data_IF_353738010080
#
_entry.id   IF_353738010080
#
_cell.length_a   1.000
_cell.length_b   1.000
_cell.length_c   1.000
_cell.angle_alpha   90.00
_cell.angle_beta   90.00
_cell.angle_gamma   90.00
#
_symmetry.space_group_name_H-M   'P 1'
#
loop_
_entity.id
_entity.type
_entity.pdbx_description
1 polymer ?
#
# COMPACT_ATOMS: atom_id res chain seq x y z
N UNK A 1 -3.54 51.46 -26.68
CA UNK A 1 -2.11 50.80 -26.80
C UNK A 1 -1.32 50.40 -25.12
N UNK A 2 -1.60 49.43 -25.05
CA UNK A 2 -1.67 48.71 -23.47
C UNK A 2 -1.34 47.34 -23.20
N UNK A 3 0.01 46.63 -23.32
CA UNK A 3 0.44 45.35 -23.21
C UNK A 3 0.01 44.67 -22.03
N UNK A 4 -0.85 43.42 -22.30
CA UNK A 4 -0.54 42.70 -20.79
C UNK A 4 0.69 41.64 -20.44
N UNK A 5 1.50 41.23 -20.06
CA UNK A 5 2.06 40.29 -20.15
C UNK A 5 1.83 39.13 -20.15
N UNK A 6 1.99 38.02 -20.49
CA UNK A 6 1.77 36.62 -20.74
C UNK A 6 2.57 35.85 -19.78
N UNK A 7 1.78 35.33 -18.44
CA UNK A 7 1.82 34.40 -17.33
C UNK A 7 2.01 33.03 -17.25
N UNK A 8 3.34 32.74 -17.56
CA UNK A 8 3.94 31.25 -17.65
C UNK A 8 3.36 30.39 -17.17
N UNK A 9 3.61 29.08 -17.60
CA UNK A 9 3.84 28.39 -16.77
C UNK A 9 2.88 27.36 -15.85
N UNK A 10 2.05 26.92 -15.85
CA UNK A 10 1.41 25.99 -14.95
C UNK A 10 2.04 24.92 -15.05
N UNK A 11 2.44 24.31 -13.92
CA UNK A 11 2.79 23.12 -13.67
C UNK A 11 1.49 21.99 -13.18
N UNK A 12 1.48 20.88 -14.43
CA UNK A 12 0.72 20.07 -13.99
C UNK A 12 0.49 19.15 -12.43
N UNK A 13 -0.47 19.58 -11.67
CA UNK A 13 -0.66 19.09 -10.42
C UNK A 13 -0.81 17.50 -10.63
N UNK A 14 0.40 16.89 -9.74
CA UNK A 14 -0.11 15.20 -9.42
C UNK A 14 -1.86 14.53 -9.45
N UNK A 15 -2.18 14.15 -10.86
CA UNK A 15 -3.71 13.24 -10.76
C UNK A 15 -3.39 12.43 -9.60
N UNK A 16 -4.40 12.58 -8.28
CA UNK A 16 -4.88 11.41 -7.53
C UNK A 16 -5.99 10.93 -8.43
N UNK A 17 -4.92 9.59 -8.71
CA UNK A 17 -5.98 7.95 -9.75
C UNK A 17 -6.70 7.95 -8.30
N UNK A 18 -7.65 8.17 -8.19
CA UNK A 18 -8.82 7.37 -7.27
C UNK A 18 -9.16 6.11 -7.49
N UNK A 19 -8.10 5.29 -6.69
CA UNK A 19 -8.44 3.32 -6.64
C UNK A 19 -9.45 2.98 -5.85
N UNK A 20 -11.06 3.14 -6.14
CA UNK A 20 -11.90 2.35 -5.97
C UNK A 20 -11.75 0.97 -5.85
N UNK A 21 -10.93 0.75 -4.56
CA UNK A 21 -11.18 -0.53 -4.07
C UNK A 21 -12.13 -1.29 -3.06
N UNK A 22 -13.10 -1.52 -3.87
CA UNK A 22 -14.39 -2.34 -4.20
C UNK A 22 -14.23 -3.86 -3.14
N UNK A 23 -13.26 -3.70 -1.90
CA UNK A 23 -13.53 -4.59 -1.39
C UNK A 23 -14.58 -5.16 -0.50
N UNK A 24 -14.88 -6.22 -1.05
CA UNK A 24 -16.38 -7.06 -0.18
C UNK A 24 -15.91 -7.41 0.77
N UNK A 25 -17.22 -7.46 2.41
CA UNK A 25 -16.72 -7.60 3.04
C UNK A 25 -16.04 -9.11 3.79
N UNK A 26 -14.93 -8.78 3.46
CA UNK A 26 -13.93 -9.57 4.74
C UNK A 26 -12.66 -8.60 4.84
N UNK A 27 -12.56 -7.78 5.86
CA UNK A 27 -11.11 -7.30 6.25
C UNK A 27 -10.97 -7.96 7.31
N UNK A 28 -9.85 -9.22 6.73
CA UNK A 28 -8.75 -9.55 6.97
C UNK A 28 -7.91 -8.55 7.33
N UNK A 29 -7.68 -8.38 8.66
CA UNK A 29 -5.73 -8.16 8.96
C UNK A 29 -5.13 -7.55 7.67
N UNK A 30 -5.20 -6.50 6.83
CA UNK A 30 -3.47 -6.14 6.74
C UNK A 30 -2.45 -6.32 7.38
N UNK A 31 -2.20 -7.12 7.62
CA UNK A 31 -0.43 -7.21 7.86
C UNK A 31 0.49 -6.81 6.90
N UNK A 32 0.77 -5.93 6.84
CA UNK A 32 1.82 -5.87 5.63
C UNK A 32 3.00 -6.64 5.48
N UNK A 33 3.10 -7.44 4.73
CA UNK A 33 4.27 -8.68 5.13
C UNK A 33 5.39 -8.61 4.33
N UNK A 34 5.87 -7.28 3.40
CA UNK A 34 6.76 -6.98 2.78
C UNK A 34 7.02 -7.58 1.86
N UNK A 35 7.92 -7.16 0.88
CA UNK A 35 8.50 -7.88 -0.47
C UNK A 35 9.35 -9.12 -0.63
N UNK A 36 10.16 -9.63 0.71
CA UNK A 36 10.77 -10.63 0.91
C UNK A 36 9.38 -11.67 1.22
N UNK A 37 8.85 -11.17 2.11
CA UNK A 37 7.97 -12.43 2.49
C UNK A 37 6.96 -12.83 1.33
N UNK A 38 6.47 -12.17 0.60
CA UNK A 38 5.51 -12.44 -0.43
C UNK A 38 6.11 -13.12 -1.60
N UNK A 39 7.51 -12.86 -1.92
CA UNK A 39 8.69 -13.44 -2.61
C UNK A 39 8.61 -15.19 -2.14
N UNK A 40 8.56 -15.05 -0.74
CA UNK A 40 8.92 -16.71 -0.15
C UNK A 40 7.62 -17.00 -0.37
N UNK A 41 6.40 -16.51 0.07
CA UNK A 41 5.55 -17.14 0.02
C UNK A 41 4.57 -17.87 -1.47
N UNK A 42 5.23 -17.00 -2.63
CA UNK A 42 5.10 -16.93 -4.30
C UNK A 42 6.12 -18.47 -4.45
N UNK A 43 6.60 -19.07 -3.84
CA UNK A 43 7.52 -20.11 -4.12
C UNK A 43 6.35 -21.39 -3.57
N UNK A 44 5.52 -21.20 -2.93
CA UNK A 44 4.83 -22.46 -2.22
C UNK A 44 3.78 -21.97 -2.72
N UNK A 45 3.27 -21.30 -3.32
CA UNK A 45 1.79 -20.68 -3.80
C UNK A 45 1.32 -21.34 -4.98
N UNK A 46 0.60 -21.93 -5.39
CA UNK A 46 0.28 -22.61 -6.59
C UNK A 46 -0.69 -21.08 -8.02
N UNK A 47 0.38 -20.88 -9.25
CA UNK A 47 -0.32 -20.30 -9.86
C UNK A 47 -1.80 -20.33 -10.53
N UNK A 48 -1.90 -19.14 -10.96
CA UNK A 48 -3.23 -19.35 -11.92
C UNK A 48 -3.17 -20.09 -12.80
N UNK A 49 -4.10 -21.65 -13.44
CA UNK A 49 -4.08 -21.80 -14.75
C UNK A 49 -4.11 -21.51 -15.36
N UNK A 50 -5.10 -20.59 -16.23
CA UNK A 50 -4.66 -19.95 -17.28
C UNK A 50 -4.77 -18.22 -16.95
N UNK A 51 -3.77 -17.46 -17.69
CA UNK A 51 -3.80 -16.13 -17.51
C UNK A 51 -3.56 -15.77 -19.23
N UNK A 52 -4.29 -14.14 -19.34
CA UNK A 52 -4.02 -13.89 -20.73
C UNK A 52 -3.47 -12.23 -20.23
N UNK A 53 -2.61 -11.61 -20.73
CA UNK A 53 -2.02 -10.44 -20.93
C UNK A 53 -2.48 -9.25 -22.18
N UNK A 54 -2.29 -8.36 -22.20
CA UNK A 54 -2.73 -7.81 -23.54
C UNK A 54 -2.43 -6.07 -22.85
N UNK A 55 -1.92 -5.66 -24.21
CA UNK A 55 -1.72 -4.08 -24.10
C UNK A 55 -3.05 -3.34 -24.20
N UNK A 56 -3.02 -1.96 -23.41
CA UNK A 56 -4.76 -1.52 -22.98
C UNK A 56 -3.75 -0.10 -23.56
N UNK A 57 -4.55 0.39 -25.01
CA UNK A 57 -4.52 1.44 -25.55
C UNK A 57 -5.56 2.58 -25.80
N UNK A 58 -6.33 2.53 -24.61
CA UNK A 58 -7.82 3.01 -24.74
C UNK A 58 -7.92 4.41 -24.31
N UNK A 59 -6.27 4.93 -23.73
CA UNK A 59 -6.38 6.45 -24.04
C UNK A 59 -7.25 7.07 -22.81
N UNK A 60 -7.24 6.24 -21.94
CA UNK A 60 -8.16 6.68 -20.59
C UNK A 60 -7.02 6.61 -19.29
N UNK A 61 -7.25 7.53 -18.45
CA UNK A 61 -6.48 7.54 -17.38
C UNK A 61 -6.55 6.54 -16.15
N UNK A 62 -8.12 5.80 -15.89
CA UNK A 62 -8.10 5.06 -14.76
C UNK A 62 -8.11 3.98 -15.22
N UNK A 63 -7.89 3.03 -14.11
CA UNK A 63 -7.95 1.55 -14.27
C UNK A 63 -8.53 0.60 -12.82
N UNK A 64 -8.29 -0.57 -12.78
CA UNK A 64 -8.92 -1.30 -11.45
C UNK A 64 -8.12 -2.48 -11.09
N UNK A 65 -7.97 -3.41 -10.24
CA UNK A 65 -7.41 -4.18 -9.60
C UNK A 65 -8.29 -4.85 -9.08
N UNK A 66 -8.63 -6.12 -9.32
CA UNK A 66 -10.12 -6.74 -8.33
C UNK A 66 -9.11 -8.39 -8.62
N UNK A 67 -9.77 -8.65 -6.88
CA UNK A 67 -9.36 -9.95 -7.16
C UNK A 67 -10.71 -10.91 -6.55
N UNK A 68 -11.05 -11.86 -7.37
CA UNK A 68 -12.30 -12.59 -6.95
C UNK A 68 -11.83 -14.13 -6.15
N UNK A 69 -12.77 -15.09 -5.60
CA UNK A 69 -12.24 -16.04 -5.00
C UNK A 69 -11.61 -17.22 -6.22
N UNK A 70 -11.98 -17.06 -7.40
CA UNK A 70 -10.76 -17.95 -8.54
C UNK A 70 -10.28 -16.87 -9.31
N UNK A 71 -10.37 -15.67 -9.75
CA UNK A 71 -9.98 -14.98 -10.37
C UNK A 71 -9.37 -13.55 -10.34
N UNK A 72 -8.27 -13.18 -11.10
CA UNK A 72 -7.63 -11.93 -11.09
C UNK A 72 -8.36 -10.63 -12.29
N UNK A 73 -8.87 -9.95 -11.93
CA UNK A 73 -9.22 -8.95 -13.47
C UNK A 73 -8.23 -7.40 -13.04
N UNK A 74 -7.41 -7.10 -13.80
CA UNK A 74 -7.07 -6.03 -13.99
C UNK A 74 -7.38 -5.18 -15.40
N UNK A 75 -7.74 -4.03 -15.13
CA UNK A 75 -7.70 -3.21 -16.45
C UNK A 75 -7.19 -1.91 -16.10
N UNK A 76 -6.68 -1.68 -17.54
CA UNK A 76 -5.82 -0.45 -17.85
C UNK A 76 -4.95 0.27 -16.33
N UNK A 77 -4.33 -0.69 -16.17
CA UNK A 77 -3.19 -0.23 -15.31
C UNK A 77 -1.34 -0.46 -15.47
N UNK A 78 -0.90 0.73 -15.46
CA UNK A 78 0.64 0.51 -15.69
C UNK A 78 0.98 -0.08 -14.64
N UNK A 79 1.94 -1.28 -15.54
CA UNK A 79 3.17 -2.44 -14.76
C UNK A 79 3.25 -2.03 -13.62
N UNK A 80 4.26 -0.56 -13.23
CA UNK A 80 4.42 -0.14 -11.98
C UNK A 80 3.17 -0.38 -10.76
N UNK A 81 2.20 -0.01 -11.15
CA UNK A 81 0.93 -0.15 -10.23
C UNK A 81 0.36 -1.91 -9.87
N UNK A 82 0.70 -2.70 -10.98
CA UNK A 82 0.75 -3.83 -10.81
C UNK A 82 1.67 -4.30 -9.87
N UNK A 83 2.82 -4.37 -9.95
CA UNK A 83 4.67 -4.27 -9.10
C UNK A 83 3.95 -4.06 -7.54
N UNK A 84 3.88 -2.72 -7.29
CA UNK A 84 3.50 -1.80 -6.29
C UNK A 84 2.44 -3.20 -5.70
N UNK A 85 1.28 -3.26 -5.85
CA UNK A 85 0.57 -3.94 -5.59
C UNK A 85 0.79 -5.55 -4.90
N UNK A 86 1.62 -6.29 -6.15
CA UNK A 86 1.73 -7.65 -5.66
C UNK A 86 3.11 -7.93 -4.67
N UNK A 87 3.90 -6.72 -4.33
CA UNK A 87 4.84 -6.57 -4.10
C UNK A 87 4.66 -5.93 -2.57
N UNK A 88 3.53 -5.44 -2.66
CA UNK A 88 3.12 -4.62 -1.06
C UNK A 88 4.00 -3.47 -1.02
N UNK A 89 4.76 -2.37 -2.14
CA UNK A 89 5.63 -1.49 -2.11
C UNK A 89 5.48 -0.72 -2.43
N UNK A 90 5.04 0.57 -2.04
CA UNK A 90 4.85 2.14 -2.87
C UNK A 90 5.96 2.25 -3.91
N UNK A 91 5.31 2.86 -5.05
CA UNK A 91 6.20 3.07 -6.17
C UNK A 91 7.49 3.74 -5.88
N UNK A 92 8.17 4.88 -5.05
CA UNK A 92 9.05 5.34 -4.83
C UNK A 92 10.08 4.28 -3.99
N UNK A 93 9.50 3.25 -3.94
CA UNK A 93 10.94 2.01 -3.47
C UNK A 93 10.72 0.82 -4.54
N UNK A 94 10.51 0.94 -5.98
CA UNK A 94 10.44 0.39 -6.92
C UNK A 94 11.49 1.08 -8.16
N UNK A 95 12.53 0.20 -8.41
CA UNK A 95 13.28 1.01 -9.31
C UNK A 95 13.78 -0.24 -10.19
N UNK A 96 14.46 0.41 -11.83
CA UNK A 96 14.56 -0.46 -12.85
C UNK A 96 13.96 -1.03 -13.85
N UNK A 97 12.24 -0.43 -13.74
CA UNK A 97 11.62 -0.61 -14.72
C UNK A 97 11.82 0.18 -15.67
N UNK A 98 11.81 -1.20 -16.95
CA UNK A 98 12.80 -0.99 -18.34
C UNK A 98 11.59 0.55 -19.02
N UNK A 99 12.14 1.11 -19.61
CA UNK A 99 11.72 2.23 -20.66
C UNK A 99 10.55 2.17 -21.06
N UNK A 100 10.67 1.35 -21.99
CA UNK A 100 9.01 0.52 -22.75
C UNK A 100 8.06 0.18 -22.38
N UNK A 101 8.14 -0.37 -20.86
CA UNK A 101 6.93 -0.63 -20.26
C UNK A 101 6.64 0.17 -18.89
N UNK A 102 7.35 1.42 -18.95
CA UNK A 102 6.79 2.28 -17.92
C UNK A 102 5.63 3.02 -17.80
N UNK A 103 5.54 3.39 -19.31
CA UNK A 103 4.46 3.83 -19.57
C UNK A 103 3.42 2.88 -20.24
N UNK A 104 3.19 1.90 -20.51
CA UNK A 104 2.75 0.96 -21.07
C UNK A 104 1.01 0.74 -20.32
N UNK A 105 -0.06 0.52 -20.05
CA UNK A 105 -1.19 -0.16 -19.33
C UNK A 105 -1.28 -1.56 -20.14
N UNK A 106 -1.65 -2.17 -19.08
CA UNK A 106 -2.18 -3.71 -19.11
C UNK A 106 -3.41 -3.99 -18.18
N UNK A 107 -4.01 -4.68 -19.71
CA UNK A 107 -5.04 -5.95 -19.09
C UNK A 107 -5.15 -7.36 -18.82
N UNK A 108 -5.22 -7.30 -17.82
CA UNK A 108 -5.19 -8.96 -17.54
C UNK A 108 -6.45 -9.75 -16.76
N UNK A 109 -6.61 -10.89 -17.21
CA UNK A 109 -7.35 -11.60 -17.01
C UNK A 109 -6.52 -13.15 -16.34
N UNK A 110 -6.65 -13.41 -15.36
CA UNK A 110 -6.42 -14.83 -14.84
C UNK A 110 -7.28 -15.28 -13.61
N UNK A 111 -7.07 -16.63 -14.34
CA UNK A 111 -8.08 -17.50 -13.03
C UNK A 111 -7.74 -19.15 -12.75
N UNK A 112 -8.04 -19.40 -11.77
CA UNK A 112 -8.06 -21.41 -11.13
C UNK A 112 -8.99 -21.62 -11.50
N UNK A 113 -8.85 -22.90 -12.49
CA UNK A 113 -10.04 -23.57 -12.72
C UNK A 113 -9.67 -25.03 -12.63
N UNK A 114 -10.08 -25.35 -11.24
CA UNK A 114 -9.94 -26.93 -10.41
C UNK A 114 -10.04 -27.97 -11.40
N UNK A 115 -9.27 -28.97 -11.25
CA UNK A 115 -9.30 -29.99 -12.40
C UNK A 115 -10.27 -30.98 -12.46
N UNK A 116 -11.36 -30.99 -10.92
CA UNK A 116 -12.16 -31.76 -10.74
C UNK A 116 -13.61 -30.89 -10.74
N UNK A 117 -13.64 -29.50 -11.35
CA UNK A 117 -14.52 -28.86 -11.41
C UNK A 117 -15.15 -28.50 -9.75
N UNK A 118 -14.49 -28.52 -8.72
CA UNK A 118 -15.06 -28.11 -7.76
C UNK A 118 -14.87 -26.56 -7.56
N UNK A 119 -15.10 -25.99 -6.46
CA UNK A 119 -15.41 -24.43 -6.31
C UNK A 119 -13.67 -24.72 -5.20
N UNK A 120 -12.96 -23.17 -6.53
CA UNK A 120 -11.74 -22.84 -5.91
C UNK A 120 -11.77 -22.54 -3.82
N UNK A 121 -10.39 -22.96 -3.53
CA UNK A 121 -10.08 -22.47 -2.34
C UNK A 121 -10.11 -20.90 -1.89
N UNK A 122 -11.13 -20.34 -1.22
CA UNK A 122 -10.93 -19.05 -0.92
C UNK A 122 -9.46 -18.33 -0.31
N UNK A 123 -9.12 -18.07 -0.90
CA UNK A 123 -7.64 -17.25 -0.55
C UNK A 123 -7.14 -16.24 0.02
N UNK A 124 -6.57 -15.72 0.56
CA UNK A 124 -6.03 -14.52 1.56
C UNK A 124 -5.13 -13.67 0.58
N UNK A 125 -5.57 -12.10 0.87
CA UNK A 125 -4.77 -11.03 -0.11
C UNK A 125 -2.82 -11.45 -0.28
N UNK A 126 -2.90 -12.04 0.71
CA UNK A 126 -1.10 -12.41 0.43
C UNK A 126 -1.09 -13.59 -0.28
N UNK A 127 -1.94 -14.47 -0.40
CA UNK A 127 -1.72 -15.58 -1.54
C UNK A 127 -2.06 -14.73 -3.04
N UNK A 128 -3.15 -13.96 -2.89
CA UNK A 128 -3.66 -13.34 -4.39
C UNK A 128 -2.78 -12.48 -4.69
N UNK A 129 -1.92 -11.92 -3.71
CA UNK A 129 -0.28 -11.03 -4.25
C UNK A 129 0.80 -12.09 -4.82
N UNK A 130 1.16 -13.52 -3.95
CA UNK A 130 1.78 -14.24 -4.30
C UNK A 130 1.05 -14.71 -5.77
N UNK A 131 -0.01 -15.02 -6.03
CA UNK A 131 -0.17 -15.49 -7.47
C UNK A 131 0.25 -14.72 -8.39
N UNK A 132 -0.44 -13.24 -8.09
CA UNK A 132 0.39 -12.63 -9.40
C UNK A 132 1.65 -12.25 -9.43
N UNK A 133 2.47 -12.26 -8.47
CA UNK A 133 3.93 -12.11 -8.31
C UNK A 133 4.28 -13.42 -9.37
N UNK A 134 3.82 -14.80 -9.26
CA UNK A 134 3.79 -15.99 -10.06
C UNK A 134 3.34 -15.29 -11.76
N UNK A 135 2.40 -14.82 -11.93
CA UNK A 135 1.69 -14.02 -13.34
C UNK A 135 2.89 -13.20 -13.94
N UNK A 136 3.48 -12.20 -13.13
CA UNK A 136 4.26 -11.36 -13.23
C UNK A 136 6.10 -11.61 -13.47
N UNK A 137 6.19 -12.85 -13.07
CA UNK A 137 7.63 -13.68 -13.26
C UNK A 137 7.19 -14.63 -14.67
N UNK A 138 6.00 -14.97 -15.04
CA UNK A 138 5.63 -15.69 -16.13
C UNK A 138 5.81 -14.79 -17.41
N UNK A 139 4.42 -14.09 -17.27
CA UNK A 139 4.35 -13.05 -18.44
C UNK A 139 4.91 -12.14 -19.26
N UNK A 140 6.22 -11.53 -17.91
CA UNK A 140 6.75 -10.30 -17.95
C UNK A 140 8.44 -11.14 -17.99
N UNK A 141 8.61 -11.86 -17.61
CA UNK A 141 9.94 -12.39 -17.27
C UNK A 141 10.42 -11.30 -16.08
N UNK A 142 9.35 -11.03 -14.95
CA UNK A 142 9.93 -10.46 -14.00
C UNK A 142 10.50 -11.25 -13.06
N UNK A 143 12.24 -10.42 -12.76
CA UNK A 143 13.19 -10.82 -11.82
C UNK A 143 13.31 -9.45 -11.16
N UNK A 144 12.88 -9.49 -9.53
CA UNK A 144 13.83 -9.07 -9.13
C UNK A 144 14.73 -9.70 -7.42
N UNK A 145 14.90 -8.32 -7.21
CA UNK A 145 15.49 -8.51 -5.52
C UNK A 145 15.03 -7.29 -4.47
N UNK A 146 15.27 -7.76 -3.40
CA UNK A 146 15.07 -6.87 -2.37
C UNK A 146 16.23 -6.18 -2.06
N UNK A 147 16.71 -4.80 -1.84
CA UNK A 147 17.86 -3.83 -1.26
C UNK A 147 17.45 -2.92 -0.25
N UNK A 148 18.04 -2.99 0.90
CA UNK A 148 17.61 -1.71 1.53
C UNK A 148 18.79 -0.69 1.08
N UNK A 149 17.90 0.28 1.05
CA UNK A 149 18.16 1.45 1.02
C UNK A 149 18.06 2.57 1.72
N UNK A 150 19.14 3.77 2.31
CA UNK A 150 18.86 4.95 3.34
C UNK A 150 17.69 5.79 2.88
N UNK A 151 16.76 6.11 3.16
CA UNK A 151 15.78 6.69 2.90
C UNK A 151 15.29 7.42 4.04
N UNK A 152 14.50 8.86 3.41
CA UNK A 152 13.74 9.36 5.13
C UNK A 152 12.43 8.71 4.95
N UNK A 153 12.72 8.00 6.43
CA UNK A 153 11.51 7.63 7.50
C UNK A 153 11.04 8.43 8.78
N UNK A 154 10.12 8.33 9.38
CA UNK A 154 9.83 8.67 10.50
C UNK A 154 10.32 7.58 11.66
N UNK A 155 10.59 8.03 12.70
CA UNK A 155 10.97 7.47 14.08
C UNK A 155 9.21 7.68 14.68
N UNK A 156 8.90 6.80 15.71
CA UNK A 156 7.47 6.79 16.35
C UNK A 156 7.99 7.20 17.80
N UNK A 157 7.96 8.24 18.45
CA UNK A 157 8.71 8.26 20.09
C UNK A 157 7.26 9.11 20.85
N UNK A 158 8.16 8.27 21.68
CA UNK A 158 7.19 9.21 23.09
C UNK A 158 7.77 10.60 22.82
N UNK A 159 6.49 11.78 23.10
CA UNK A 159 6.28 13.08 23.23
C UNK A 159 7.19 13.70 24.26
N UNK A 160 7.50 14.81 24.42
CA UNK A 160 7.59 15.57 25.41
C UNK A 160 6.57 15.14 26.59
N UNK A 161 6.53 14.13 27.76
CA UNK A 161 5.65 13.86 28.98
C UNK A 161 5.26 12.56 29.00
N UNK A 162 4.16 12.31 29.64
CA UNK A 162 3.78 10.66 29.49
C UNK A 162 2.71 10.49 28.50
N UNK A 163 2.82 9.22 27.98
CA UNK A 163 2.60 8.53 26.90
C UNK A 163 0.87 8.23 27.31
N UNK A 164 0.18 8.77 26.99
CA UNK A 164 -1.40 8.89 26.66
C UNK A 164 -1.80 7.52 26.68
N UNK A 165 -0.76 6.58 25.63
CA UNK A 165 -1.30 5.11 25.53
C UNK A 165 -1.73 4.39 26.70
N UNK A 166 -2.40 3.68 26.97
CA UNK A 166 -2.82 2.81 28.14
C UNK A 166 -2.36 1.32 27.77
N UNK A 167 -1.09 1.06 27.74
CA UNK A 167 -0.94 -0.71 27.38
C UNK A 167 -1.29 -1.53 28.58
N UNK A 168 -1.91 -2.66 28.12
CA UNK A 168 -1.65 -4.11 28.81
C UNK A 168 -0.78 -5.08 28.80
N UNK A 169 0.05 -6.22 29.21
CA UNK A 169 0.65 -7.30 28.99
C UNK A 169 -0.30 -8.57 28.49
N UNK A 170 -1.91 -8.25 28.78
CA UNK A 170 -2.53 -9.00 28.53
C UNK A 170 -2.69 -10.08 27.07
N UNK A 171 -2.04 -10.58 25.93
CA UNK A 171 -1.87 -10.99 24.93
C UNK A 171 -3.46 -11.21 24.16
N UNK A 172 -3.87 -10.05 23.39
CA UNK A 172 -5.03 -9.76 22.66
C UNK A 172 -4.46 -10.72 21.06
N UNK A 173 -4.97 -11.83 21.28
CA UNK A 173 -4.58 -12.68 20.04
C UNK A 173 -5.29 -12.06 18.50
N UNK A 174 -6.12 -10.72 18.32
CA UNK A 174 -6.10 -10.31 17.16
C UNK A 174 -6.17 -9.09 17.09
N UNK A 175 -5.17 -8.24 16.67
CA UNK A 175 -5.06 -6.94 16.98
C UNK A 175 -6.04 -6.13 15.00
N UNK A 176 -7.18 -6.01 15.67
CA UNK A 176 -8.00 -5.70 14.16
C UNK A 176 -7.77 -3.82 14.24
N UNK A 177 -6.93 -4.11 12.73
CA UNK A 177 -7.02 -2.14 12.27
C UNK A 177 -8.25 -1.95 11.58
N UNK A 178 -8.76 -0.54 12.29
CA UNK A 178 -10.48 -0.10 11.39
C UNK A 178 -9.67 1.28 10.89
N UNK A 179 -9.90 1.73 9.09
CA UNK A 179 -9.75 2.93 9.17
C UNK A 179 -11.02 3.17 8.58
N UNK A 180 -11.59 4.37 9.33
CA UNK A 180 -12.92 4.62 8.77
C UNK A 180 -12.79 6.18 8.17
N UNK A 181 -13.50 6.92 7.04
CA UNK A 181 -13.10 7.81 6.38
C UNK A 181 -14.76 8.38 6.30
N UNK A 182 -14.77 9.79 6.66
CA UNK A 182 -15.98 10.07 6.72
C UNK A 182 -15.73 11.71 5.86
N UNK A 183 -16.12 11.94 5.04
CA UNK A 183 -15.92 13.85 4.42
C UNK A 183 -14.28 13.59 4.54
N UNK A 184 -13.79 14.44 5.36
CA UNK A 184 -12.45 14.84 5.53
C UNK A 184 -12.23 14.32 6.63
N UNK A 185 -12.91 13.50 7.64
CA UNK A 185 -12.17 12.63 8.91
C UNK A 185 -12.01 11.48 8.38
N UNK A 186 -11.23 11.23 9.72
CA UNK A 186 -10.56 9.24 9.80
C UNK A 186 -10.32 9.27 10.85
N UNK A 187 -10.92 8.02 11.34
CA UNK A 187 -10.68 7.07 12.77
C UNK A 187 -10.24 6.19 12.50
N UNK A 188 -9.08 5.83 13.31
CA UNK A 188 -7.94 4.60 12.91
C UNK A 188 -8.45 4.41 14.55
N UNK A 189 -9.15 2.92 14.55
CA UNK A 189 -9.27 2.19 15.91
C UNK A 189 -8.53 0.79 15.74
N UNK A 190 -8.26 -0.05 16.84
CA UNK A 190 -7.47 -0.88 17.19
C UNK A 190 -7.71 -1.63 18.60
N UNK A 191 -7.87 -2.47 18.72
CA UNK A 191 -7.65 -3.36 19.51
C UNK A 191 -6.39 -4.32 19.83
N UNK A 192 -6.40 -4.25 20.77
CA UNK A 192 -4.66 -5.01 21.77
C UNK A 192 -3.52 -4.76 20.64
N UNK A 193 -3.54 -3.74 19.99
CA UNK A 193 -2.34 -3.18 19.22
C UNK A 193 -0.93 -3.24 19.70
N UNK A 194 -0.08 -4.04 19.38
CA UNK A 194 1.41 -3.25 19.24
C UNK A 194 1.48 -2.11 19.50
N UNK A 195 2.98 -1.18 19.54
CA UNK A 195 3.64 -0.19 19.03
C UNK A 195 4.15 -0.36 17.65
N UNK A 196 4.59 -1.55 17.19
CA UNK A 196 5.02 -1.79 15.73
C UNK A 196 3.85 -2.08 14.99
N UNK A 197 2.74 -2.54 15.10
CA UNK A 197 1.47 -2.06 14.26
C UNK A 197 0.81 -1.23 14.67
N UNK A 198 1.00 -0.22 15.05
CA UNK A 198 0.73 0.95 15.12
C UNK A 198 1.66 2.12 13.97
N UNK A 199 2.83 2.01 14.06
CA UNK A 199 4.12 2.15 13.34
C UNK A 199 4.02 1.62 11.70
N UNK A 200 3.18 0.27 11.65
CA UNK A 200 2.68 0.09 10.49
C UNK A 200 1.97 1.01 9.98
N UNK A 201 0.57 0.82 10.69
CA UNK A 201 -0.73 1.22 10.06
C UNK A 201 -0.25 2.97 10.08
N UNK A 202 0.57 3.47 10.93
CA UNK A 202 0.84 5.31 10.60
C UNK A 202 1.97 5.35 9.12
N UNK A 203 2.51 3.99 9.11
CA UNK A 203 3.02 4.08 7.34
C UNK A 203 2.48 4.23 6.16
N UNK A 204 1.33 3.71 6.09
CA UNK A 204 0.35 4.08 5.27
C UNK A 204 -0.08 5.26 5.02
N UNK A 205 -0.84 5.99 6.11
CA UNK A 205 -1.06 6.96 6.13
C UNK A 205 -0.10 8.14 5.80
N UNK A 206 0.77 7.94 6.37
CA UNK A 206 1.91 8.77 6.13
C UNK A 206 2.83 8.79 4.86
N UNK A 207 2.59 7.58 3.99
CA UNK A 207 3.09 7.45 2.69
C UNK A 207 4.53 7.50 2.90
N UNK A 208 5.16 7.22 4.13
CA UNK A 208 6.29 7.18 4.44
C UNK A 208 6.61 5.68 5.74
N UNK A 209 7.74 5.12 5.33
CA UNK A 209 7.88 3.95 6.56
C UNK A 209 8.07 4.41 7.73
N UNK A 210 7.32 4.34 9.56
CA UNK A 210 7.60 4.71 10.25
C UNK A 210 7.42 3.65 11.34
N UNK A 211 9.18 3.79 12.32
CA UNK A 211 9.75 2.54 12.90
C UNK A 211 9.48 2.84 14.45
N UNK A 212 8.89 1.81 14.83
CA UNK A 212 8.39 1.83 16.52
C UNK A 212 10.01 2.34 17.03
N UNK A 213 9.99 3.22 18.16
CA UNK A 213 11.20 3.80 18.78
C UNK A 213 10.39 4.08 19.89
N UNK A 214 9.01 3.97 20.50
CA UNK A 214 8.98 4.20 21.27
C UNK A 214 9.08 3.63 22.77
N UNK A 215 9.96 2.91 22.45
CA UNK A 215 10.32 1.52 24.05
C UNK A 215 8.96 0.73 24.48
N UNK A 216 8.21 1.32 24.45
CA UNK A 216 6.84 0.68 25.34
C UNK A 216 6.61 -1.05 24.71
N UNK A 217 6.07 -1.83 25.44
CA UNK A 217 5.71 -2.73 25.84
C UNK A 217 4.50 -3.42 26.32
N UNK A 218 3.94 -4.43 25.27
CA UNK A 218 2.50 -4.47 25.69
C UNK A 218 1.71 -4.10 24.49
N UNK A 219 0.40 -4.56 24.99
CA UNK A 219 -0.86 -4.11 23.60
C UNK A 219 -1.50 -2.73 24.12
N UNK A 220 -2.43 -2.27 23.23
CA UNK A 220 -3.06 -1.40 23.13
C UNK A 220 -4.89 -1.35 22.66
N UNK A 221 -5.37 -0.72 23.50
CA UNK A 221 -6.85 -0.50 22.63
C UNK A 221 -6.27 1.08 21.92
N UNK A 222 -6.53 1.45 20.77
CA UNK A 222 -5.93 2.54 20.43
C UNK A 222 -7.42 3.22 19.29
N UNK A 223 -7.19 4.69 19.81
CA UNK A 223 -8.04 5.17 18.85
C UNK A 223 -7.32 6.61 18.20
N UNK A 224 -7.63 7.05 17.20
CA UNK A 224 -6.53 7.96 16.80
C UNK A 224 -7.98 8.97 15.66
N UNK A 225 -8.15 10.06 15.85
CA UNK A 225 -8.80 10.74 14.81
C UNK A 225 -7.83 12.05 13.82
N UNK A 226 -8.04 12.04 13.14
CA UNK A 226 -7.66 13.31 12.15
C UNK A 226 -8.64 13.58 11.26
N UNK A 227 -8.31 14.87 10.60
CA UNK A 227 -8.29 15.15 9.03
C UNK A 227 -7.51 15.04 7.82
N UNK A 228 -7.72 15.04 6.95
CA UNK A 228 -7.11 14.71 5.37
C UNK A 228 -6.10 15.94 5.39
N UNK A 229 -5.37 15.34 4.69
CA UNK A 229 -3.63 16.89 4.46
C UNK A 229 -4.77 18.08 4.01
N UNK A 230 -5.96 18.06 3.02
CA UNK A 230 -6.82 19.30 2.12
C UNK A 230 -7.32 19.98 2.84
N UNK A 231 -7.90 19.49 3.83
CA UNK A 231 -8.93 20.47 4.96
C UNK A 231 -7.61 20.72 6.01
N UNK A 232 -6.67 19.64 6.75
CA UNK A 232 -5.71 20.34 7.40
C UNK A 232 -4.71 21.45 6.84
N UNK A 233 -4.44 21.70 5.54
CA UNK A 233 -3.90 23.28 5.17
C UNK A 233 -5.03 24.14 5.05
N UNK A 234 -6.74 23.72 4.83
CA UNK A 234 -7.42 24.87 4.60
C UNK A 234 -7.66 25.59 6.04
N UNK A 235 -7.11 24.94 6.61
CA UNK A 235 -7.39 25.52 8.70
C UNK A 235 -9.32 25.40 8.80
N UNK A 236 -9.45 25.21 10.22
CA UNK A 236 -10.57 25.07 10.62
C UNK A 236 -10.47 24.59 12.48
N UNK A 237 -11.36 25.49 13.24
CA UNK A 237 -11.31 24.84 14.47
C UNK A 237 -11.22 23.50 14.98
N UNK A 238 -11.75 22.63 13.94
CA UNK A 238 -11.90 21.05 14.66
C UNK A 238 -10.83 20.42 13.42
N UNK A 239 -10.03 20.96 12.44
CA UNK A 239 -9.21 20.39 11.64
C UNK A 239 -7.95 20.18 12.54
N UNK A 240 -7.46 18.88 12.42
CA UNK A 240 -6.49 18.31 12.97
C UNK A 240 -5.72 17.30 12.14
N UNK A 241 -4.17 17.62 11.74
CA UNK A 241 -3.46 16.56 11.34
C UNK A 241 -2.93 15.55 12.17
N UNK A 242 -2.67 14.33 11.11
CA UNK A 242 -2.29 13.37 11.61
C UNK A 242 -0.95 13.26 12.93
N UNK A 243 -0.12 14.17 12.81
CA UNK A 243 1.10 14.40 13.26
C UNK A 243 0.56 14.87 14.87
N UNK A 244 -0.30 15.98 14.61
CA UNK A 244 -1.25 17.31 15.61
C UNK A 244 -1.61 15.67 16.61
N UNK A 245 -2.44 15.35 15.86
CA UNK A 245 -3.28 14.02 16.69
C UNK A 245 -2.54 12.65 17.35
N UNK A 246 -1.68 12.19 16.74
CA UNK A 246 -0.83 11.56 17.53
C UNK A 246 0.24 12.03 18.58
N UNK A 247 0.20 13.15 18.24
CA UNK A 247 0.85 13.90 19.68
C UNK A 247 -0.23 14.43 20.85
N UNK A 248 -1.16 14.52 20.59
CA UNK A 248 -2.52 15.30 21.56
C UNK A 248 -3.48 14.45 21.77
N UNK A 249 -3.39 13.16 21.65
CA UNK A 249 -4.21 11.58 21.58
C UNK A 249 -3.58 10.49 22.19
N UNK A 250 -2.13 10.64 21.97
CA UNK A 250 -1.29 9.09 22.39
C UNK A 250 0.02 9.58 22.95
N UNK A 251 0.37 10.76 22.90
CA UNK A 251 1.46 11.49 23.82
C UNK A 251 2.17 10.90 22.74
N UNK A 252 2.92 10.52 21.36
CA UNK A 252 3.83 10.02 21.00
C UNK A 252 3.82 11.13 19.75
N UNK A 253 4.83 10.77 19.27
CA UNK A 253 5.48 11.74 18.07
C UNK A 253 6.03 11.37 16.64
N UNK A 254 6.05 11.54 15.41
CA UNK A 254 6.68 10.90 14.74
C UNK A 254 7.96 12.02 14.31
N UNK A 255 8.78 11.82 14.37
CA UNK A 255 10.44 12.87 14.06
C UNK A 255 10.90 12.00 13.24
N UNK A 256 10.89 13.22 12.05
CA UNK A 256 11.73 12.52 10.65
C UNK A 256 13.08 12.13 11.04
N UNK A 257 13.63 11.42 10.79
CA UNK A 257 14.82 10.34 10.38
C UNK A 257 15.49 9.62 8.98
N UNK A 258 16.47 9.14 8.85
CA UNK A 258 16.71 8.29 8.29
C UNK A 258 17.15 6.92 8.18
N UNK A 259 16.69 6.07 7.47
CA UNK A 259 16.80 4.59 7.78
C UNK A 259 16.78 3.80 6.41
N UNK A 260 17.26 2.54 6.65
CA UNK A 260 17.18 1.45 6.41
C UNK A 260 15.66 0.83 5.53
N UNK A 261 15.15 1.01 4.37
CA UNK A 261 14.31 0.59 3.65
C UNK A 261 14.38 -0.15 2.47
N UNK A 262 13.39 -1.18 2.61
CA UNK A 262 13.10 -2.51 1.67
C UNK A 262 12.85 -1.54 0.23
N UNK A 263 13.47 -1.87 -0.81
CA UNK A 263 13.28 -1.46 -2.08
C UNK A 263 13.75 -2.40 -2.98
N UNK A 264 12.38 -2.37 -3.84
CA UNK A 264 12.10 -3.46 -4.65
C UNK A 264 13.65 -3.19 -6.26
N UNK A 265 14.42 -4.12 -6.68
CA UNK A 265 14.94 -3.53 -7.46
C UNK A 265 14.30 -4.80 -8.91
N UNK A 266 13.99 -4.29 -9.68
CA UNK A 266 14.25 -4.66 -10.94
C UNK A 266 15.14 -5.28 -11.93
N UNK A 267 15.64 -6.94 -11.63
CA UNK A 267 16.81 -6.69 -12.30
C UNK A 267 16.47 -7.22 -13.93
N UNK A 268 15.29 -7.64 -14.17
CA UNK A 268 14.84 -7.77 -15.80
C UNK A 268 13.15 -7.83 -15.79
N UNK A 269 12.91 -6.96 -17.14
CA UNK A 269 11.60 -7.23 -16.99
C UNK A 269 11.30 -7.40 -18.60
N UNK A 270 10.32 -7.88 -19.51
CA UNK A 270 10.10 -7.50 -20.94
C UNK A 270 9.09 -7.85 -21.17
N UNK A 271 8.20 -7.13 -22.47
CA UNK A 271 6.54 -6.66 -22.75
C UNK A 271 6.25 -8.56 -23.52
N UNK A 272 5.20 -8.69 -22.65
CA UNK A 272 4.35 -9.55 -22.55
C UNK A 272 4.33 -10.04 -23.94
N UNK A 273 4.45 -11.63 -24.14
CA UNK A 273 4.17 -12.27 -25.59
C UNK A 273 2.63 -12.40 -25.84
N UNK A 274 2.39 -11.45 -26.91
CA UNK A 274 1.07 -11.72 -27.21
C UNK A 274 0.41 -13.26 -27.02
N UNK A 275 -1.44 -13.47 -26.59
CA UNK A 275 -1.69 -14.93 -26.58
C UNK A 275 -2.37 -15.68 -27.71
#
# INVERSE_FOLDING_TARGET
MTHLPLLASGRPLPIAVAIILFASAAHAQLKHEGPASLIALSQTTAPYDVASVRINNNGVDSGNLNFHDDALIVRNLPLDYIIEFAYDVPSDRVTGIPGPLKDQRFDIDAKVVPSDGSKPPTTTASQDQAKLILLLADRFHLKVHVEPKTMPVYDLVVAKGVPKVKLSQDELKDSNWNINGEDTSFVLTSKGASMADLAAALSDEVHRQVNDKTGLTGHADITLKWSDDVAAQQGGPDVISIFTAIQDQLGLKLQSSKGPVDTLVIDHAEMPSAN
#
